data_IF_791995148730
#
_entry.id   IF_791995148730
#
_cell.length_a   1.000
_cell.length_b   1.000
_cell.length_c   1.000
_cell.angle_alpha   90.00
_cell.angle_beta   90.00
_cell.angle_gamma   90.00
#
_symmetry.space_group_name_H-M   'P 1'
#
loop_
_entity.id
_entity.type
_entity.pdbx_description
1 polymer ?
#
# COMPACT_ATOMS: atom_id res chain seq x y z
N UNK A 1 -13.96 -9.98 -0.48
CA UNK A 1 -15.25 -8.97 -0.63
C UNK A 1 -16.11 -8.43 0.36
N UNK A 2 -15.88 -9.67 1.39
CA UNK A 2 -16.70 -8.51 2.82
C UNK A 2 -15.98 -7.48 3.12
N UNK A 3 -14.56 -7.24 3.39
CA UNK A 3 -14.06 -6.47 4.14
C UNK A 3 -14.36 -4.88 3.51
N UNK A 4 -14.07 -4.88 1.99
CA UNK A 4 -14.37 -3.43 1.11
C UNK A 4 -15.95 -3.14 1.45
N UNK A 5 -17.62 -4.48 2.22
CA UNK A 5 -18.25 -4.03 2.47
C UNK A 5 -18.57 -3.20 3.42
N UNK A 6 -17.61 -3.85 4.51
CA UNK A 6 -17.99 -3.74 6.15
C UNK A 6 -17.09 -2.20 6.35
N UNK A 7 -15.96 -1.50 5.67
CA UNK A 7 -15.39 -0.48 5.44
C UNK A 7 -16.64 0.87 5.13
N UNK A 8 -17.37 0.58 4.23
CA UNK A 8 -18.08 1.63 3.82
C UNK A 8 -17.08 1.20 2.54
N UNK A 9 -17.24 1.04 1.07
CA UNK A 9 -17.20 1.47 -0.24
C UNK A 9 -16.08 2.60 -0.71
N UNK A 10 -17.29 4.29 0.38
CA UNK A 10 -16.98 5.39 -0.29
C UNK A 10 -15.26 5.31 0.93
N UNK A 11 -15.14 4.88 1.82
CA UNK A 11 -13.71 4.68 2.79
C UNK A 11 -12.89 4.27 2.33
N UNK A 12 -12.93 3.18 0.99
CA UNK A 12 -12.39 2.45 0.62
C UNK A 12 -11.51 3.13 -0.70
N UNK A 13 -12.46 3.16 -1.51
CA UNK A 13 -12.84 4.60 -2.36
C UNK A 13 -11.54 5.61 -2.46
N UNK A 14 -11.95 6.45 -1.09
CA UNK A 14 -11.09 7.70 -0.81
C UNK A 14 -9.67 7.14 0.15
N UNK A 15 -9.55 6.27 -0.29
CA UNK A 15 -7.97 5.55 0.32
C UNK A 15 -7.51 5.35 -0.79
N UNK A 16 -8.06 4.79 -1.81
CA UNK A 16 -7.60 4.28 -2.70
C UNK A 16 -6.81 5.50 -3.73
N UNK A 17 -8.09 7.03 -3.48
CA UNK A 17 -7.58 7.73 -4.31
C UNK A 17 -6.62 8.99 -3.76
N UNK A 18 -7.05 8.68 -2.62
CA UNK A 18 -5.81 9.59 -2.03
C UNK A 18 -4.06 9.16 -1.75
N UNK A 19 -4.01 7.21 -2.19
CA UNK A 19 -2.57 6.97 -2.26
C UNK A 19 -2.64 6.79 -3.37
N UNK A 20 -3.08 6.93 -4.24
CA UNK A 20 -2.58 7.18 -5.82
C UNK A 20 -2.49 8.71 -6.07
N UNK A 21 -2.84 9.34 -5.70
CA UNK A 21 -2.46 10.60 -5.45
C UNK A 21 -1.11 11.03 -4.96
N UNK A 22 -0.92 10.72 -3.30
CA UNK A 22 0.18 10.10 -3.09
C UNK A 22 1.84 9.69 -4.04
N UNK A 23 0.99 8.80 -4.38
CA UNK A 23 2.12 7.86 -5.02
C UNK A 23 2.45 8.73 -6.77
N UNK A 24 1.68 9.67 -6.90
CA UNK A 24 1.77 10.37 -8.06
C UNK A 24 2.73 11.61 -7.77
N UNK A 25 2.65 12.04 -6.66
CA UNK A 25 2.92 13.59 -6.22
C UNK A 25 4.67 13.39 -6.15
N UNK A 26 4.96 12.30 -5.16
CA UNK A 26 6.13 12.03 -5.07
C UNK A 26 6.75 11.54 -6.39
N UNK A 27 6.49 10.64 -7.44
CA UNK A 27 6.95 10.64 -9.00
C UNK A 27 7.19 11.59 -9.77
N UNK A 28 6.08 13.24 -9.21
CA UNK A 28 6.35 14.27 -10.27
C UNK A 28 7.42 15.10 -9.66
N UNK A 29 7.38 14.78 -7.93
CA UNK A 29 8.30 15.21 -7.16
C UNK A 29 10.02 15.35 -7.87
N UNK A 30 9.84 13.91 -7.77
CA UNK A 30 11.47 13.71 -8.56
C UNK A 30 11.86 13.98 -9.97
N UNK A 31 10.78 13.80 -10.88
CA UNK A 31 11.10 14.44 -12.13
C UNK A 31 11.39 15.74 -12.65
N UNK A 32 10.54 16.73 -11.54
CA UNK A 32 10.71 18.01 -10.61
C UNK A 32 11.71 18.28 -10.11
N UNK A 33 12.90 17.52 -9.29
CA UNK A 33 14.13 17.70 -8.64
C UNK A 33 15.08 17.33 -10.18
N UNK A 34 14.68 16.44 -10.52
CA UNK A 34 16.08 15.90 -11.75
C UNK A 34 16.09 17.60 -12.83
N UNK A 35 14.67 17.42 -13.25
CA UNK A 35 14.67 18.92 -14.04
C UNK A 35 15.75 19.94 -13.32
N UNK A 36 15.73 20.41 -11.94
CA UNK A 36 16.09 21.29 -11.44
C UNK A 36 17.72 21.08 -11.47
N UNK A 37 17.69 19.71 -11.25
CA UNK A 37 19.62 19.53 -11.24
C UNK A 37 20.39 19.45 -12.60
N UNK A 38 19.24 19.36 -13.70
CA UNK A 38 19.66 19.77 -14.61
C UNK A 38 20.05 21.38 -15.46
N UNK A 39 19.33 22.17 -14.86
CA UNK A 39 19.21 23.30 -15.06
C UNK A 39 20.00 24.55 -14.32
N UNK A 40 20.98 25.19 -15.12
CA UNK A 40 21.63 26.36 -14.80
C UNK A 40 21.05 27.20 -14.42
N UNK A 41 20.68 27.19 -12.80
CA UNK A 41 19.76 28.43 -12.28
C UNK A 41 20.68 29.88 -12.11
N UNK A 42 20.68 30.42 -13.07
CA UNK A 42 21.57 32.20 -13.02
C UNK A 42 20.84 32.90 -11.94
N UNK A 43 19.33 32.78 -11.21
CA UNK A 43 18.69 34.25 -11.34
C UNK A 43 17.79 33.55 -10.18
N UNK A 44 18.24 34.24 -8.82
CA UNK A 44 17.48 34.45 -7.60
C UNK A 44 15.97 33.88 -7.39
N UNK A 45 15.34 34.75 -8.25
CA UNK A 45 13.74 34.31 -8.67
C UNK A 45 13.47 33.21 -9.17
N UNK A 46 14.31 32.70 -10.20
CA UNK A 46 14.44 31.06 -10.49
C UNK A 46 14.49 30.34 -9.50
N UNK A 47 15.29 30.22 -8.82
CA UNK A 47 15.86 29.02 -7.79
C UNK A 47 14.52 29.39 -7.03
N UNK A 48 13.64 30.27 -6.29
CA UNK A 48 12.56 30.22 -5.26
C UNK A 48 11.68 30.11 -6.20
N UNK A 49 11.16 29.88 -7.08
CA UNK A 49 10.32 29.37 -7.97
C UNK A 49 10.60 27.88 -7.85
N UNK A 50 11.74 27.31 -8.12
CA UNK A 50 12.12 25.69 -8.23
C UNK A 50 11.81 24.95 -6.90
N UNK A 51 12.04 26.22 -5.55
CA UNK A 51 12.48 25.89 -4.33
C UNK A 51 10.85 25.95 -3.51
N UNK A 52 10.35 26.73 -4.06
CA UNK A 52 8.88 26.78 -3.84
C UNK A 52 7.60 26.03 -4.67
N UNK A 53 7.79 25.50 -5.96
CA UNK A 53 6.96 24.68 -6.31
C UNK A 53 7.56 22.85 -5.81
N UNK A 54 8.76 22.96 -5.43
CA UNK A 54 9.13 21.37 -5.19
C UNK A 54 8.61 21.63 -3.53
N UNK A 55 8.19 22.52 -2.82
CA UNK A 55 8.12 22.50 -1.12
C UNK A 55 6.82 22.50 -1.09
N UNK A 56 5.60 22.77 -2.08
CA UNK A 56 4.18 22.74 -2.36
C UNK A 56 3.65 21.22 -2.96
N UNK A 57 4.89 20.53 -3.77
CA UNK A 57 4.33 19.27 -4.11
C UNK A 57 4.80 18.47 -2.56
N UNK A 58 5.98 18.59 -2.12
CA UNK A 58 6.09 17.92 -0.89
C UNK A 58 4.88 17.68 -0.05
N UNK A 59 4.68 19.19 0.43
CA UNK A 59 3.96 19.91 1.32
C UNK A 59 2.24 19.00 0.87
N UNK A 60 2.09 18.48 -0.18
CA UNK A 60 0.70 18.19 -0.78
C UNK A 60 0.93 16.71 -1.07
N UNK A 61 1.95 15.87 -0.91
CA UNK A 61 1.79 14.56 -0.62
C UNK A 61 2.10 14.12 0.92
N UNK A 62 2.04 15.26 1.48
CA UNK A 62 2.52 15.16 3.29
C UNK A 62 1.03 15.13 3.70
N UNK A 63 0.47 16.04 3.27
CA UNK A 63 -1.52 16.05 3.43
C UNK A 63 -2.22 14.71 3.02
N UNK A 64 -1.78 14.28 1.56
CA UNK A 64 -2.49 13.39 0.81
C UNK A 64 -2.18 11.83 2.32
N UNK A 65 -1.05 12.00 2.59
CA UNK A 65 -0.25 10.68 3.30
C UNK A 65 -1.00 10.76 4.43
N UNK A 66 -1.18 12.04 4.75
CA UNK A 66 -1.99 12.01 6.93
C UNK A 66 -3.27 12.27 6.43
N UNK A 67 -3.86 12.21 5.39
CA UNK A 67 -5.42 12.04 5.06
C UNK A 67 -6.02 10.49 5.29
N UNK A 68 -4.91 10.01 4.26
CA UNK A 68 -5.13 8.16 3.98
C UNK A 68 -5.19 7.95 5.40
N UNK A 69 -3.97 8.30 6.54
CA UNK A 69 -3.48 7.49 7.62
C UNK A 69 -4.73 7.86 8.65
N UNK A 70 -5.18 9.45 8.47
CA UNK A 70 -6.44 9.23 9.56
C UNK A 70 -7.95 8.23 9.07
N UNK A 71 -8.00 8.34 7.45
CA UNK A 71 -9.63 7.78 7.29
C UNK A 71 -9.18 6.30 7.17
N UNK A 72 -7.73 5.54 7.60
CA UNK A 72 -8.06 4.15 7.93
C UNK A 72 -7.95 3.95 9.33
N UNK A 73 -7.20 5.13 9.97
CA UNK A 73 -7.31 4.76 11.51
C UNK A 73 -8.97 5.33 11.66
N UNK A 74 -9.84 5.84 11.68
CA UNK A 74 -11.24 5.82 12.07
C UNK A 74 -12.16 4.71 11.12
N UNK A 75 -11.86 4.16 9.82
CA UNK A 75 -12.06 2.95 9.50
C UNK A 75 -11.91 1.60 10.18
N UNK A 76 -11.15 1.42 10.88
CA UNK A 76 -10.32 0.51 11.59
C UNK A 76 -11.20 0.27 13.10
N UNK A 77 -11.34 1.60 13.23
CA UNK A 77 -11.83 1.86 14.71
C UNK A 77 -13.58 1.09 14.86
N UNK A 78 -14.01 1.97 13.43
CA UNK A 78 -15.37 1.00 13.27
C UNK A 78 -15.73 -0.31 12.96
N UNK A 79 -14.57 -0.58 12.22
CA UNK A 79 -14.63 -2.17 12.28
C UNK A 79 -14.58 -2.91 13.33
N UNK A 80 -13.71 -2.21 14.41
CA UNK A 80 -13.23 -3.10 15.48
C UNK A 80 -14.94 -3.19 15.99
N UNK A 81 -15.82 -2.16 16.41
CA UNK A 81 -16.72 -2.05 16.61
C UNK A 81 -17.57 -2.79 15.88
N UNK A 82 -18.02 -2.62 14.83
CA UNK A 82 -18.86 -3.65 14.01
C UNK A 82 -18.72 -5.11 14.77
N UNK A 83 -17.02 -5.59 14.61
CA UNK A 83 -17.05 -7.10 14.80
C UNK A 83 -17.59 -7.21 16.40
N UNK A 84 -17.22 -6.82 17.11
CA UNK A 84 -17.35 -6.58 18.58
C UNK A 84 -18.68 -6.67 19.13
N UNK A 85 -19.72 -6.03 18.22
CA UNK A 85 -21.21 -6.02 18.82
C UNK A 85 -21.60 -7.46 17.94
N UNK A 86 -21.09 -7.59 16.59
CA UNK A 86 -22.03 -8.95 15.99
C UNK A 86 -21.53 -10.12 17.12
N UNK A 87 -20.51 -10.06 17.31
CA UNK A 87 -19.91 -11.37 18.11
C UNK A 87 -20.44 -11.38 19.58
N UNK A 88 -20.71 -10.32 20.55
CA UNK A 88 -21.32 -10.21 21.39
C UNK A 88 -23.05 -10.43 21.30
N UNK A 89 -23.43 -10.18 20.07
CA UNK A 89 -24.85 -10.69 19.83
C UNK A 89 -25.01 -12.11 19.65
N UNK A 90 -24.22 -12.79 19.04
CA UNK A 90 -23.82 -14.14 18.80
C UNK A 90 -24.06 -14.72 19.89
N UNK A 91 -23.29 -14.68 20.83
CA UNK A 91 -22.77 -14.93 22.10
C UNK A 91 -23.78 -15.05 23.00
N UNK A 92 -24.90 -14.07 23.16
CA UNK A 92 -25.97 -14.02 24.12
C UNK A 92 -26.74 -15.50 23.25
N UNK A 93 -26.85 -15.34 22.16
CA UNK A 93 -27.98 -16.62 21.69
C UNK A 93 -27.48 -18.17 21.80
N UNK A 94 -26.73 -17.78 22.11
CA UNK A 94 -25.94 -19.73 22.45
C UNK A 94 -26.49 -20.58 23.61
N UNK A 95 -26.61 -21.40 23.19
CA UNK A 95 -27.56 -22.20 24.90
C UNK A 95 -26.69 -22.56 25.50
N UNK A 96 -27.10 -22.53 27.30
CA UNK A 96 -26.49 -22.61 28.40
C UNK A 96 -25.72 -23.83 28.49
N UNK A 97 -25.69 -25.03 27.74
CA UNK A 97 -24.97 -26.24 27.64
C UNK A 97 -23.68 -25.89 27.05
N UNK A 98 -23.79 -24.99 26.21
CA UNK A 98 -22.26 -24.15 25.68
C UNK A 98 -21.34 -23.46 26.73
N UNK A 99 -21.87 -22.64 27.85
CA UNK A 99 -21.24 -21.92 28.65
C UNK A 99 -21.00 -23.45 29.47
N UNK A 100 -21.51 -24.48 30.40
CA UNK A 100 -20.68 -25.04 31.14
C UNK A 100 -19.81 -25.58 30.64
N UNK A 101 -20.05 -26.45 29.60
CA UNK A 101 -18.62 -27.38 29.32
C UNK A 101 -17.67 -26.91 28.44
N UNK A 102 -17.48 -25.33 27.93
CA UNK A 102 -16.13 -24.61 27.51
C UNK A 102 -16.06 -23.30 28.18
N UNK A 103 -14.40 -23.49 28.20
CA UNK A 103 -14.00 -22.14 28.49
C UNK A 103 -14.40 -20.81 27.63
N UNK A 104 -15.94 -20.20 27.38
CA UNK A 104 -15.91 -19.19 26.08
C UNK A 104 -15.09 -18.26 26.41
N UNK A 105 -14.38 -17.82 27.20
CA UNK A 105 -13.59 -16.61 27.42
C UNK A 105 -12.65 -17.19 26.77
N UNK A 106 -12.16 -18.41 26.58
CA UNK A 106 -10.73 -18.14 25.84
C UNK A 106 -10.89 -18.38 24.25
N UNK A 107 -12.26 -19.15 24.03
CA UNK A 107 -12.61 -19.16 22.42
C UNK A 107 -13.09 -17.67 21.65
N UNK A 108 -13.78 -17.01 23.05
CA UNK A 108 -14.35 -15.66 22.83
C UNK A 108 -12.92 -15.02 22.20
N UNK A 109 -11.94 -14.87 22.90
CA UNK A 109 -10.95 -13.93 23.32
C UNK A 109 -10.02 -14.56 21.77
N UNK A 110 -9.85 -15.32 21.44
CA UNK A 110 -9.21 -16.12 20.51
C UNK A 110 -9.59 -15.83 19.09
N UNK A 111 -10.87 -16.18 18.83
CA UNK A 111 -11.51 -15.46 17.80
C UNK A 111 -11.73 -13.81 17.61
N UNK A 112 -11.76 -13.40 18.49
CA UNK A 112 -11.89 -11.83 18.39
C UNK A 112 -10.18 -11.41 17.77
N UNK A 113 -9.26 -12.39 18.44
CA UNK A 113 -7.66 -11.33 18.11
C UNK A 113 -7.33 -12.24 16.91
N UNK A 114 -7.92 -13.16 16.17
CA UNK A 114 -7.42 -13.88 14.95
C UNK A 114 -8.43 -12.89 13.85
N UNK A 115 -9.48 -12.85 14.39
CA UNK A 115 -10.45 -12.15 13.32
C UNK A 115 -9.69 -10.60 13.18
N UNK A 116 -9.65 -10.20 14.06
CA UNK A 116 -9.21 -8.44 14.56
C UNK A 116 -7.47 -9.16 13.75
N UNK A 117 -6.01 -9.50 14.17
CA UNK A 117 -5.15 -9.75 13.39
C UNK A 117 -5.38 -10.10 11.65
N UNK A 118 -6.20 -10.51 11.32
CA UNK A 118 -6.81 -10.88 9.96
C UNK A 118 -7.11 -10.08 9.39
N UNK A 119 -8.50 -9.00 9.56
CA UNK A 119 -8.73 -7.99 9.44
C UNK A 119 -7.96 -6.57 9.27
N UNK A 120 -6.78 -6.74 10.33
CA UNK A 120 -5.44 -5.29 10.12
C UNK A 120 -4.48 -5.90 9.03
N UNK A 121 -4.31 -7.28 9.29
CA UNK A 121 -2.68 -7.32 8.46
C UNK A 121 -3.27 -7.23 6.80
N UNK A 122 -4.84 -7.75 6.39
CA UNK A 122 -4.81 -8.16 4.99
C UNK A 122 -5.22 -6.83 4.34
N UNK A 123 -5.59 -5.75 4.62
CA UNK A 123 -5.67 -5.10 3.95
C UNK A 123 -4.50 -3.82 4.27
N UNK A 124 -3.77 -3.85 5.27
CA UNK A 124 -2.35 -3.44 5.15
C UNK A 124 -1.38 -3.90 4.31
N UNK A 125 -1.46 -5.23 4.09
CA UNK A 125 -0.76 -6.02 2.81
C UNK A 125 -1.19 -5.60 1.81
N UNK A 126 -2.00 -5.54 1.48
CA UNK A 126 -2.79 -5.31 0.25
C UNK A 126 -2.36 -3.97 -0.41
N UNK A 127 -2.63 -3.14 0.50
CA UNK A 127 -2.01 -1.64 0.79
C UNK A 127 -1.18 -1.61 0.32
N UNK A 128 0.08 -1.76 0.96
CA UNK A 128 1.12 -2.35 0.83
C UNK A 128 1.47 -2.51 -0.39
N UNK A 129 0.82 -3.92 -0.91
CA UNK A 129 1.20 -4.40 -2.12
C UNK A 129 1.19 -3.38 -3.32
N UNK A 130 -0.04 -2.76 -3.33
CA UNK A 130 -0.32 -1.47 -4.40
C UNK A 130 0.37 -0.73 -4.72
N UNK A 131 0.45 0.25 -3.35
CA UNK A 131 1.40 0.91 -3.42
C UNK A 131 2.51 0.58 -3.67
N UNK A 132 3.79 -0.32 -3.28
CA UNK A 132 5.03 -0.86 -3.66
C UNK A 132 5.11 -0.79 -5.20
N UNK A 133 4.02 -1.80 -5.20
CA UNK A 133 3.51 -2.38 -6.69
C UNK A 133 3.49 -0.46 -8.14
N UNK A 134 2.58 0.46 -7.82
CA UNK A 134 2.63 1.48 -8.51
C UNK A 134 4.06 2.32 -8.07
N UNK A 135 4.62 2.29 -7.37
CA UNK A 135 6.29 2.71 -6.90
C UNK A 135 7.29 2.55 -7.83
N UNK A 136 7.17 1.47 -7.58
CA UNK A 136 7.68 -0.23 -8.68
C UNK A 136 7.75 0.54 -10.10
N UNK A 137 6.47 0.52 -10.79
CA UNK A 137 5.92 0.73 -12.18
C UNK A 137 6.77 2.29 -12.00
N UNK A 138 6.59 3.59 -11.31
CA UNK A 138 6.86 4.78 -11.38
C UNK A 138 7.78 5.05 -11.93
N UNK A 139 8.91 4.24 -10.74
CA UNK A 139 9.95 4.56 -11.06
C UNK A 139 10.73 3.80 -12.32
N UNK A 140 10.51 2.76 -12.68
CA UNK A 140 10.90 2.34 -13.73
C UNK A 140 10.48 3.26 -15.03
N UNK A 141 9.17 3.67 -14.77
CA UNK A 141 9.04 4.61 -15.81
C UNK A 141 9.67 5.73 -16.21
N UNK A 142 10.27 6.41 -14.64
CA UNK A 142 11.41 7.76 -14.57
C UNK A 142 12.61 7.29 -15.05
N UNK A 143 13.07 6.30 -14.68
CA UNK A 143 14.42 5.68 -15.38
C UNK A 143 14.22 5.45 -17.11
N UNK A 144 13.07 4.92 -17.20
CA UNK A 144 13.24 5.17 -18.93
C UNK A 144 13.21 5.71 -19.87
N UNK A 145 12.17 6.68 -19.12
CA UNK A 145 12.23 8.00 -19.71
C UNK A 145 13.75 8.81 -19.75
N UNK A 146 14.06 9.22 -18.38
CA UNK A 146 15.39 9.58 -18.40
C UNK A 146 16.88 8.83 -19.57
N UNK A 147 17.04 7.74 -19.14
CA UNK A 147 18.23 6.59 -19.60
C UNK A 147 17.42 5.73 -20.99
N UNK A 148 17.01 5.66 -21.93
CA UNK A 148 16.51 5.03 -22.82
C UNK A 148 17.55 3.63 -22.75
N UNK A 149 19.06 3.78 -22.60
CA UNK A 149 19.41 2.81 -23.00
C UNK A 149 19.07 1.27 -21.37
N UNK A 150 18.67 1.79 -20.15
CA UNK A 150 18.44 1.12 -19.34
C UNK A 150 17.23 0.30 -20.08
N UNK A 151 16.36 0.24 -20.61
CA UNK A 151 15.71 -1.14 -20.69
C UNK A 151 16.34 -1.78 -22.00
N UNK A 152 17.59 -1.44 -22.54
CA UNK A 152 18.03 -2.39 -23.29
C UNK A 152 18.70 -3.63 -22.32
N UNK A 153 19.63 -3.07 -20.96
CA UNK A 153 19.96 -3.88 -20.06
C UNK A 153 19.51 -4.52 -19.19
N UNK A 154 17.95 -4.10 -19.08
CA UNK A 154 16.99 -4.55 -18.30
C UNK A 154 16.85 -5.98 -19.26
N UNK A 155 16.36 -5.98 -20.57
CA UNK A 155 16.16 -6.57 -21.73
C UNK A 155 17.23 -8.13 -21.65
N UNK A 156 18.72 -7.33 -21.31
CA UNK A 156 19.57 -8.62 -21.44
C UNK A 156 20.04 -9.17 -20.13
N UNK A 157 19.70 -8.41 -19.80
CA UNK A 157 19.64 -9.33 -18.26
C UNK A 157 18.35 -10.44 -17.71
N UNK A 158 17.39 -10.29 -18.14
CA UNK A 158 16.15 -10.96 -18.40
C UNK A 158 16.66 -12.31 -19.38
N UNK A 159 17.25 -11.88 -20.28
CA UNK A 159 17.67 -13.57 -21.15
C UNK A 159 19.04 -13.81 -20.85
N UNK A 160 19.64 -13.14 -20.20
CA UNK A 160 20.77 -13.96 -19.30
C UNK A 160 20.14 -15.14 -17.96
N UNK A 161 18.69 -14.16 -17.04
CA UNK A 161 18.31 -15.05 -16.38
C UNK A 161 17.52 -16.25 -17.12
N UNK A 162 16.73 -15.94 -17.92
CA UNK A 162 16.27 -17.13 -18.43
C UNK A 162 16.67 -18.28 -18.76
N UNK A 163 18.36 -17.80 -19.31
CA UNK A 163 19.22 -18.76 -20.00
C UNK A 163 19.93 -19.60 -18.67
N UNK A 164 20.01 -18.95 -17.62
CA UNK A 164 20.74 -19.48 -16.22
C UNK A 164 19.49 -20.23 -15.62
N UNK A 165 18.21 -19.89 -15.54
CA UNK A 165 17.19 -20.88 -15.21
C UNK A 165 16.78 -21.84 -15.63
N UNK A 166 17.20 -21.99 -17.43
CA UNK A 166 16.75 -23.12 -17.63
C UNK A 166 18.11 -23.85 -17.82
N UNK A 167 19.36 -23.82 -17.57
CA UNK A 167 20.73 -24.47 -17.29
C UNK A 167 20.19 -25.27 -15.48
N UNK A 168 19.89 -24.49 -14.48
CA UNK A 168 19.66 -25.00 -13.63
C UNK A 168 18.11 -26.41 -13.63
N UNK A 169 17.30 -26.41 -14.33
CA UNK A 169 15.98 -26.95 -14.26
C UNK A 169 16.87 -28.34 -15.19
N UNK A 170 17.62 -28.39 -16.16
CA UNK A 170 17.98 -29.34 -16.89
C UNK A 170 19.00 -29.92 -15.80
N UNK A 171 19.79 -29.65 -14.73
CA UNK A 171 20.86 -30.34 -13.63
C UNK A 171 19.75 -30.64 -12.55
N UNK A 172 18.87 -30.49 -11.94
CA UNK A 172 17.79 -31.07 -11.68
C UNK A 172 16.54 -31.05 -11.96
N UNK A 173 16.36 -31.61 -12.79
CA UNK A 173 14.72 -32.78 -13.17
C UNK A 173 13.83 -32.39 -11.80
N UNK A 174 12.75 -31.75 -11.79
CA UNK A 174 12.07 -32.33 -10.25
C UNK A 174 11.41 -33.64 -11.06
N UNK A 175 11.43 -34.77 -10.05
CA UNK A 175 11.21 -36.00 -10.35
C UNK A 175 10.06 -35.94 -9.50
#
# INVERSE_FOLDING_TARGET
>A
MAYACSLGIICSLLILFCGLGAESLIIVSCIWLAKWSSTNVTTSQQRDTFLGLYGVLGLGQVLLISAMSLILAYSSMKAARNLHQGLLVNIMHLPMQFFETTHIGRIVNRFSRDVNSVDDKIPRSLSMFIRTFLSTLGTIFVISYSTPLFLTCVFASGVFFTYLFREHLYQHPVS
#
